data_IF_040297106387
#
_entry.id   IF_040297106387
#
_cell.length_a   1.000
_cell.length_b   1.000
_cell.length_c   1.000
_cell.angle_alpha   90.00
_cell.angle_beta   90.00
_cell.angle_gamma   90.00
#
_symmetry.space_group_name_H-M   'P 1'
#
loop_
_entity.id
_entity.type
_entity.pdbx_description
1 polymer ?
#
# COMPACT_ATOMS: atom_id res chain seq x y z
N UNK A 1 18.19 -22.68 20.53
CA UNK A 1 17.01 -22.97 19.95
C UNK A 1 15.61 -22.72 19.73
N UNK A 2 15.04 -22.56 21.24
CA UNK A 2 13.42 -21.68 21.18
C UNK A 2 14.23 -20.19 20.66
N UNK A 3 14.48 -19.80 21.28
CA UNK A 3 15.57 -18.16 20.81
C UNK A 3 16.17 -18.16 19.34
N UNK A 4 17.00 -19.03 18.76
CA UNK A 4 17.04 -19.07 17.53
C UNK A 4 15.40 -19.04 16.49
N UNK A 5 14.98 -19.95 17.06
CA UNK A 5 13.89 -20.21 16.09
C UNK A 5 12.95 -18.93 16.73
N UNK A 6 12.68 -18.20 17.23
CA UNK A 6 11.89 -16.83 17.70
C UNK A 6 12.57 -15.59 17.01
N UNK A 7 13.85 -15.69 17.13
CA UNK A 7 14.54 -14.63 16.07
C UNK A 7 14.39 -14.73 14.60
N UNK A 8 14.61 -16.03 14.02
CA UNK A 8 14.14 -16.49 12.67
C UNK A 8 12.32 -16.12 12.44
N UNK A 9 12.34 -16.11 12.97
CA UNK A 9 10.44 -15.63 13.21
C UNK A 9 10.36 -14.13 12.62
N UNK A 10 10.75 -13.38 13.51
CA UNK A 10 10.93 -12.09 13.85
C UNK A 10 11.32 -11.53 12.40
N UNK A 11 12.38 -12.31 12.11
CA UNK A 11 13.16 -12.00 10.64
C UNK A 11 12.76 -11.86 9.62
N UNK A 12 11.74 -13.13 9.51
CA UNK A 12 10.83 -13.15 8.18
C UNK A 12 9.37 -12.29 8.01
N UNK A 13 9.00 -11.94 9.45
CA UNK A 13 8.16 -10.94 9.86
C UNK A 13 8.52 -9.68 8.80
N UNK A 14 9.52 -8.97 9.70
CA UNK A 14 10.23 -7.74 8.99
C UNK A 14 10.74 -7.77 7.73
N UNK A 15 11.00 -9.08 7.24
CA UNK A 15 11.15 -8.82 5.69
C UNK A 15 9.52 -8.50 4.89
N UNK A 16 8.77 -9.42 5.30
CA UNK A 16 7.19 -9.78 4.91
C UNK A 16 6.84 -7.88 5.25
N UNK A 17 6.81 -7.47 6.01
CA UNK A 17 6.63 -6.29 6.39
C UNK A 17 7.34 -4.98 5.43
N UNK A 18 8.61 -5.18 5.27
CA UNK A 18 9.43 -4.09 4.32
C UNK A 18 8.69 -4.06 2.88
N UNK A 19 8.46 -5.67 2.43
CA UNK A 19 8.04 -5.65 0.79
C UNK A 19 6.14 -5.20 0.97
N UNK A 20 5.53 -5.55 1.89
CA UNK A 20 4.27 -4.90 1.79
C UNK A 20 3.90 -3.27 2.07
N UNK A 21 4.91 -2.65 2.62
CA UNK A 21 5.10 -1.21 2.64
C UNK A 21 5.10 -0.42 1.73
N UNK A 22 5.13 -1.13 0.76
CA UNK A 22 5.56 -0.28 -1.28
C UNK A 22 4.45 -1.17 -1.46
N UNK A 23 3.47 -1.93 -1.17
CA UNK A 23 2.64 -2.49 -2.20
C UNK A 23 1.21 -1.55 -2.03
N UNK A 24 0.86 -1.43 -3.14
CA UNK A 24 -0.72 -0.87 -2.71
C UNK A 24 -1.67 -1.59 -3.84
N UNK A 25 -3.04 -1.41 -3.48
CA UNK A 25 -3.84 -2.37 -4.21
C UNK A 25 -4.71 -1.13 -4.87
N UNK A 26 -5.56 -1.16 -6.60
CA UNK A 26 -6.36 0.12 -6.79
C UNK A 26 -7.65 -0.42 -6.06
N UNK A 27 -8.12 0.50 -5.59
CA UNK A 27 -10.18 -0.02 -5.40
C UNK A 27 -10.92 0.84 -6.46
N UNK A 28 -10.56 1.68 -6.51
CA UNK A 28 -11.52 2.33 -7.40
C UNK A 28 -10.62 3.63 -7.96
N UNK A 29 -11.33 4.05 -9.51
CA UNK A 29 -10.74 5.61 -10.48
C UNK A 29 -12.35 6.13 -10.62
N UNK A 30 -12.35 7.30 -9.83
CA UNK A 30 -13.21 7.88 -10.27
C UNK A 30 -13.06 9.64 -11.03
N UNK A 31 -13.67 9.56 -11.87
CA UNK A 31 -13.50 11.47 -12.35
C UNK A 31 -14.59 11.56 -11.73
N UNK A 32 -14.04 13.04 -11.20
CA UNK A 32 -15.32 14.09 -10.32
C UNK A 32 -14.71 15.61 -10.96
N UNK A 33 -15.36 16.35 -11.18
CA UNK A 33 -14.99 17.60 -10.72
C UNK A 33 -13.96 18.01 -12.13
N UNK A 34 -13.30 17.30 -13.29
CA UNK A 34 -12.58 18.21 -14.22
C UNK A 34 -10.76 17.40 -12.94
N UNK A 35 -10.73 16.04 -12.18
CA UNK A 35 -10.01 15.80 -11.61
C UNK A 35 -10.28 14.26 -11.40
N UNK A 36 -9.33 13.11 -12.03
CA UNK A 36 -9.28 11.88 -11.71
C UNK A 36 -8.60 11.84 -9.57
N UNK A 37 -9.75 10.82 -9.20
CA UNK A 37 -9.40 9.91 -8.15
C UNK A 37 -9.21 8.92 -8.02
N UNK A 38 -8.05 8.15 -7.64
CA UNK A 38 -7.56 6.74 -7.15
C UNK A 38 -7.56 6.68 -6.16
N UNK A 39 -8.57 5.76 -5.33
CA UNK A 39 -8.79 5.43 -3.89
C UNK A 39 -8.22 3.97 -4.32
N UNK A 40 -6.50 3.72 -3.44
CA UNK A 40 -6.07 2.92 -3.15
C UNK A 40 -5.69 2.30 -1.48
N UNK A 41 -5.92 0.65 -1.34
CA UNK A 41 -5.24 0.25 -0.45
C UNK A 41 -3.81 0.51 0.32
N UNK A 42 -3.12 0.44 1.37
CA UNK A 42 -1.90 0.60 1.58
C UNK A 42 -1.75 -0.72 2.17
N UNK A 43 -0.09 -1.34 2.09
CA UNK A 43 -0.34 -2.58 3.05
C UNK A 43 -1.22 -2.66 4.01
N UNK A 44 -2.18 -3.29 3.49
CA UNK A 44 -3.34 -3.84 3.90
C UNK A 44 -4.08 -3.21 5.44
N UNK A 45 -4.05 -2.20 5.15
CA UNK A 45 -3.96 -1.44 6.72
C UNK A 45 -4.25 0.16 6.58
N UNK A 46 -3.92 0.75 5.46
CA UNK A 46 -4.90 2.11 5.68
C UNK A 46 -5.46 2.03 4.08
N UNK A 47 -6.25 3.14 3.87
CA UNK A 47 -6.69 3.70 2.73
C UNK A 47 -6.17 5.25 2.41
N UNK A 48 -5.83 4.70 0.86
CA UNK A 48 -5.39 6.79 0.50
C UNK A 48 -5.75 6.85 -1.09
N UNK A 49 -5.63 8.30 -1.30
CA UNK A 49 -6.25 8.52 -2.25
C UNK A 49 -5.32 9.56 -3.26
N UNK A 50 -4.94 9.40 -4.60
CA UNK A 50 -4.26 9.86 -5.43
C UNK A 50 -4.98 10.92 -6.01
N UNK A 51 -4.45 11.98 -6.58
CA UNK A 51 -5.34 12.90 -7.34
C UNK A 51 -4.67 13.59 -8.66
N UNK A 52 -5.39 13.40 -9.65
CA UNK A 52 -4.66 13.95 -10.63
C UNK A 52 -5.80 15.28 -11.31
N UNK A 53 -5.64 15.63 -12.41
CA UNK A 53 -6.06 16.54 -13.04
C UNK A 53 -6.63 15.94 -14.61
N UNK A 54 -7.79 16.30 -14.75
CA UNK A 54 -8.48 14.92 -15.67
C UNK A 54 -7.59 15.64 -17.36
N UNK A 55 -7.37 17.12 -17.38
CA UNK A 55 -6.86 17.21 -18.84
C UNK A 55 -5.41 17.30 -17.78
N UNK A 56 -4.29 16.84 -19.17
CA UNK A 56 -3.03 17.36 -19.03
C UNK A 56 -2.49 18.06 -19.87
N UNK A 57 -1.82 19.41 -19.75
CA UNK A 57 -1.33 20.28 -20.97
C UNK A 57 -0.16 20.33 -21.20
#
# INVERSE_FOLDING_TARGET
KKEELEKAIDLASSYDRKILINVVFSEGLVQFKGKWFLYFGMADSRIGVAVADLEFN
#
